data_IF_947047861289
#
_entry.id   IF_947047861289
#
_cell.length_a   1.000
_cell.length_b   1.000
_cell.length_c   1.000
_cell.angle_alpha   90.00
_cell.angle_beta   90.00
_cell.angle_gamma   90.00
#
_symmetry.space_group_name_H-M   'P 1'
#
loop_
_entity.id
_entity.type
_entity.pdbx_description
1 polymer ?
#
# COMPACT_ATOMS: atom_id res chain seq x y z
N UNK A 1 -16.48 -15.96 -10.79
CA UNK A 1 -16.76 -16.89 -11.90
C UNK A 1 -17.88 -18.01 -11.84
N UNK A 2 -18.18 -18.59 -10.61
CA UNK A 2 -19.05 -19.39 -10.44
C UNK A 2 -20.25 -18.60 -10.64
N UNK A 3 -21.00 -17.49 -10.45
CA UNK A 3 -21.59 -16.52 -10.75
C UNK A 3 -22.16 -16.69 -12.28
N UNK A 4 -20.84 -15.95 -13.09
CA UNK A 4 -20.59 -15.37 -14.17
C UNK A 4 -21.12 -17.12 -15.53
N UNK A 5 -20.62 -18.34 -14.78
CA UNK A 5 -20.68 -19.43 -15.38
C UNK A 5 -22.39 -19.77 -15.04
N UNK A 6 -23.01 -19.07 -14.02
CA UNK A 6 -24.82 -19.43 -13.99
C UNK A 6 -25.37 -18.27 -15.23
N UNK A 7 -25.17 -17.20 -15.12
CA UNK A 7 -25.72 -16.48 -16.18
C UNK A 7 -24.93 -16.17 -17.34
N UNK A 8 -26.14 -15.80 -18.17
CA UNK A 8 -25.56 -15.54 -20.08
C UNK A 8 -24.85 -14.83 -20.24
N UNK A 9 -23.26 -15.24 -19.55
CA UNK A 9 -22.57 -13.92 -19.90
C UNK A 9 -22.04 -13.95 -21.68
N UNK A 10 -22.31 -12.49 -22.01
CA UNK A 10 -22.65 -12.22 -23.14
C UNK A 10 -21.28 -10.92 -23.72
N UNK A 11 -20.82 -10.99 -25.34
CA UNK A 11 -19.77 -10.54 -25.31
C UNK A 11 -19.74 -8.88 -24.82
N UNK A 12 -21.27 -8.59 -24.59
CA UNK A 12 -21.24 -6.97 -24.34
C UNK A 12 -21.01 -7.24 -22.72
N UNK A 13 -21.07 -8.04 -21.86
CA UNK A 13 -20.90 -8.05 -20.82
C UNK A 13 -19.34 -8.16 -20.61
N UNK A 14 -18.55 -8.99 -21.07
CA UNK A 14 -17.42 -8.94 -21.51
C UNK A 14 -16.28 -7.81 -21.56
N UNK A 15 -17.37 -6.97 -22.59
CA UNK A 15 -16.09 -5.81 -23.14
C UNK A 15 -16.57 -5.08 -21.68
N UNK A 16 -17.48 -4.41 -21.15
CA UNK A 16 -17.97 -3.93 -19.94
C UNK A 16 -17.14 -3.65 -18.95
N UNK A 17 -17.02 -5.77 -18.13
CA UNK A 17 -15.81 -6.24 -17.37
C UNK A 17 -14.41 -5.59 -17.69
N UNK A 18 -14.23 -6.20 -18.87
CA UNK A 18 -12.44 -5.34 -19.57
C UNK A 18 -12.45 -3.67 -19.45
N UNK A 19 -13.51 -3.22 -19.66
CA UNK A 19 -12.98 -1.81 -19.41
C UNK A 19 -13.25 -1.09 -18.08
N UNK A 20 -13.72 -2.08 -17.46
CA UNK A 20 -14.10 -1.73 -15.75
C UNK A 20 -12.68 -1.78 -15.14
N UNK A 21 -12.39 -3.08 -15.62
CA UNK A 21 -11.11 -3.82 -15.15
C UNK A 21 -9.64 -3.08 -15.57
N UNK A 22 -9.85 -2.57 -16.44
CA UNK A 22 -8.67 -1.87 -17.24
C UNK A 22 -8.18 -0.09 -15.76
N UNK A 23 -9.82 0.37 -16.09
CA UNK A 23 -10.41 1.45 -15.04
C UNK A 23 -9.58 1.45 -13.57
N UNK A 24 -10.15 0.10 -13.15
CA UNK A 24 -9.53 -0.64 -11.91
C UNK A 24 -8.35 -0.17 -11.82
N UNK A 25 -7.80 -1.35 -12.53
CA UNK A 25 -6.56 -1.59 -12.19
C UNK A 25 -5.29 -0.40 -12.69
N UNK A 26 -5.45 0.69 -13.71
CA UNK A 26 -4.99 1.53 -13.54
C UNK A 26 -4.78 2.63 -12.43
N UNK A 27 -6.43 2.79 -11.42
CA UNK A 27 -6.45 3.60 -10.05
C UNK A 27 -5.47 2.87 -8.69
N UNK A 28 -5.55 1.39 -9.62
CA UNK A 28 -4.60 0.26 -8.44
C UNK A 28 -3.08 0.28 -8.33
N UNK A 29 -2.72 0.79 -9.56
CA UNK A 29 -1.23 0.82 -9.55
C UNK A 29 -0.48 1.82 -8.57
N UNK A 30 -1.11 3.56 -8.35
CA UNK A 30 -0.32 4.16 -8.06
C UNK A 30 -0.95 3.96 -6.34
N UNK A 31 -2.24 3.66 -6.43
CA UNK A 31 -2.60 3.37 -4.51
C UNK A 31 -1.68 2.29 -3.91
N UNK A 32 -1.44 1.16 -4.97
CA UNK A 32 -1.02 -0.19 -4.31
C UNK A 32 0.88 0.66 -3.58
N UNK A 33 0.99 1.27 -4.29
CA UNK A 33 2.66 1.31 -4.19
C UNK A 33 2.62 2.60 -3.07
N UNK A 34 1.53 3.61 -3.19
CA UNK A 34 1.56 4.65 -2.18
C UNK A 34 1.33 4.03 -0.68
N UNK A 35 0.71 2.37 -0.53
CA UNK A 35 0.37 1.94 0.55
C UNK A 35 1.41 1.15 1.13
N UNK A 36 2.17 0.67 0.12
CA UNK A 36 3.73 -0.21 -0.11
C UNK A 36 4.65 0.94 1.01
N UNK A 37 4.85 2.57 0.70
CA UNK A 37 5.57 2.89 0.90
C UNK A 37 4.95 3.50 2.43
N UNK A 38 3.96 3.82 2.78
CA UNK A 38 3.48 3.79 4.19
C UNK A 38 3.10 3.06 5.28
N UNK A 39 3.63 1.42 4.59
CA UNK A 39 4.01 0.04 5.55
C UNK A 39 5.49 0.13 5.39
N UNK A 40 6.23 1.14 5.26
CA UNK A 40 7.62 0.98 4.79
C UNK A 40 8.44 0.05 4.38
N UNK A 41 7.88 -0.11 3.28
CA UNK A 41 8.16 -0.96 2.38
C UNK A 41 8.93 -0.34 1.10
N UNK A 42 9.59 -1.34 0.11
CA UNK A 42 9.75 -0.58 -1.21
C UNK A 42 8.23 -1.01 -2.06
N UNK A 43 8.36 0.19 -2.95
CA UNK A 43 6.78 -0.09 -3.17
C UNK A 43 6.28 -1.18 -4.51
N UNK A 44 7.07 -1.75 -4.53
CA UNK A 44 7.12 -2.96 -5.64
C UNK A 44 6.28 -4.16 -4.89
N UNK A 45 6.56 -4.32 -3.72
CA UNK A 45 5.81 -5.24 -2.84
C UNK A 45 4.12 -4.88 -3.05
N UNK A 46 3.86 -3.37 -2.72
CA UNK A 46 2.62 -2.97 -3.36
C UNK A 46 2.19 -3.68 -4.48
N UNK A 47 2.53 -3.48 -5.52
CA UNK A 47 2.20 -3.84 -6.95
C UNK A 47 2.29 -5.23 -6.78
N UNK A 48 3.56 -6.09 -6.77
CA UNK A 48 3.20 -7.37 -6.43
C UNK A 48 2.07 -8.13 -6.23
N UNK A 49 1.85 -7.49 -4.73
CA UNK A 49 0.34 -7.72 -3.77
C UNK A 49 -0.54 -7.76 -4.49
N UNK A 50 -0.61 -6.43 -5.24
CA UNK A 50 -2.11 -6.06 -6.49
C UNK A 50 -2.58 -7.21 -7.50
N UNK A 51 -0.77 -7.27 -7.74
CA UNK A 51 -1.24 -8.29 -9.10
C UNK A 51 -1.40 -9.63 -8.70
N UNK A 52 -0.87 -10.52 -7.43
CA UNK A 52 -0.95 -11.82 -6.87
C UNK A 52 -2.24 -11.99 -6.22
N UNK A 53 -2.89 -10.99 -5.56
CA UNK A 53 -3.82 -11.17 -4.81
C UNK A 53 -5.27 -10.98 -5.90
N UNK A 54 -5.01 -9.84 -6.67
CA UNK A 54 -5.53 -9.78 -8.17
C UNK A 54 -6.16 -10.98 -8.45
N UNK A 55 -5.68 -11.66 -9.19
CA UNK A 55 -5.62 -12.72 -10.06
C UNK A 55 -6.08 -14.18 -9.57
N UNK A 56 -5.41 -14.30 -7.83
CA UNK A 56 -6.03 -15.33 -7.04
C UNK A 56 -7.42 -15.29 -6.33
N UNK A 57 -7.41 -13.88 -5.95
CA UNK A 57 -9.37 -13.71 -6.05
C UNK A 57 -10.01 -13.62 -6.83
N UNK A 58 -9.89 -13.02 -7.32
CA UNK A 58 -10.76 -13.15 -8.72
C UNK A 58 -10.83 -14.96 -9.46
N UNK A 59 -10.20 -15.33 -8.89
CA UNK A 59 -10.44 -16.54 -9.48
C UNK A 59 -10.92 -17.72 -8.38
N UNK A 60 -10.72 -17.25 -6.94
CA UNK A 60 -11.51 -18.12 -5.31
C UNK A 60 -12.14 -17.42 -5.34
N UNK A 61 -12.24 -15.88 -4.88
CA UNK A 61 -13.22 -15.02 -4.49
C UNK A 61 -14.83 -15.60 -4.87
N UNK A 62 -15.94 -14.81 -3.63
CA UNK A 62 -16.96 -15.16 -3.68
C UNK A 62 -17.92 -14.04 -4.16
N UNK A 63 -17.51 -13.16 -4.63
CA UNK A 63 -17.94 -12.03 -5.41
C UNK A 63 -17.77 -11.61 -7.14
N UNK A 64 -18.33 -11.67 -7.67
CA UNK A 64 -18.62 -11.12 -9.38
C UNK A 64 -17.61 -9.79 -9.56
N UNK A 65 -18.09 -8.64 -8.18
CA UNK A 65 -17.39 -7.30 -8.22
C UNK A 65 -16.63 -6.88 -7.80
N UNK A 66 -15.86 -8.28 -6.81
CA UNK A 66 -15.03 -7.69 -5.59
C UNK A 66 -13.28 -7.21 -6.17
N UNK A 67 -12.94 -6.16 -5.60
CA UNK A 67 -11.59 -5.29 -6.54
C UNK A 67 -10.68 -6.45 -4.68
N UNK A 68 -9.74 -6.61 -5.07
CA UNK A 68 -9.01 -6.85 -3.68
C UNK A 68 -7.42 -6.22 -4.58
N UNK A 69 -6.72 -5.72 -3.12
CA UNK A 69 -5.42 -5.16 -3.25
C UNK A 69 -5.24 -5.07 -1.68
N UNK A 70 -3.88 -4.12 -1.54
CA UNK A 70 -3.54 -3.65 0.12
C UNK A 70 -3.96 -2.94 0.19
N UNK A 71 -4.88 -2.96 1.54
CA UNK A 71 -6.02 -2.04 2.33
C UNK A 71 -5.13 -0.89 3.23
N UNK A 72 -5.77 0.11 3.20
CA UNK A 72 -4.82 1.35 3.67
C UNK A 72 -5.47 1.08 5.19
N UNK A 73 -6.21 0.39 5.69
CA UNK A 73 -6.09 -0.10 6.95
C UNK A 73 -5.04 -0.61 7.87
N UNK A 74 -4.60 -1.65 6.75
CA UNK A 74 -3.38 -2.80 7.42
C UNK A 74 -2.06 -1.73 7.64
N UNK A 75 -2.27 -0.70 7.04
CA UNK A 75 -0.84 0.27 6.85
C UNK A 75 -0.59 0.51 8.49
N UNK A 76 -1.33 0.58 9.49
CA UNK A 76 -0.99 0.65 10.76
C UNK A 76 -0.14 -0.56 11.30
N UNK A 77 -1.07 -1.50 10.97
CA UNK A 77 -0.36 -3.33 11.54
C UNK A 77 0.64 -3.06 11.11
N UNK A 78 1.26 -3.11 9.29
CA UNK A 78 2.28 -3.67 9.44
C UNK A 78 3.35 -2.57 9.03
N UNK A 79 3.30 -1.71 9.14
CA UNK A 79 4.34 -0.47 9.33
C UNK A 79 5.48 -1.05 10.40
N UNK A 80 4.99 -1.10 11.79
CA UNK A 80 5.78 -1.48 12.95
C UNK A 80 6.25 -2.97 13.02
N UNK A 81 5.45 -3.69 12.09
CA UNK A 81 6.03 -5.00 11.44
C UNK A 81 7.36 -4.87 10.62
N UNK A 82 7.06 -4.46 9.60
CA UNK A 82 8.33 -4.25 8.70
C UNK A 82 9.12 -3.11 9.32
N UNK A 83 9.21 -2.12 10.59
CA UNK A 83 10.38 -1.31 10.91
C UNK A 83 11.15 -2.46 12.17
N UNK A 84 10.57 -3.36 12.61
CA UNK A 84 10.74 -4.59 13.73
C UNK A 84 11.64 -5.50 13.15
N UNK A 85 10.86 -6.18 12.33
CA UNK A 85 11.07 -7.26 11.79
C UNK A 85 11.58 -7.31 10.17
N UNK A 86 12.05 -6.48 9.69
CA UNK A 86 11.93 -5.90 8.34
C UNK A 86 10.72 -6.56 7.41
N UNK A 87 11.48 -6.85 5.64
CA UNK A 87 10.43 -7.60 4.72
C UNK A 87 10.36 -8.62 5.11
N UNK A 88 11.07 -10.12 5.26
CA UNK A 88 11.26 -11.17 5.57
C UNK A 88 10.02 -11.74 6.77
N UNK A 89 9.73 -10.51 8.21
CA UNK A 89 9.27 -11.04 8.89
C UNK A 89 8.10 -10.63 8.54
N UNK A 90 7.92 -9.47 8.18
CA UNK A 90 6.48 -8.80 7.47
C UNK A 90 5.93 -10.20 6.66
N UNK A 91 6.45 -10.82 5.85
CA UNK A 91 6.23 -11.61 4.95
C UNK A 91 5.82 -13.43 5.79
N UNK A 92 6.48 -13.30 6.70
CA UNK A 92 6.15 -14.37 7.52
C UNK A 92 4.78 -14.33 8.38
N UNK A 93 4.89 -13.03 8.57
CA UNK A 93 3.65 -13.19 9.47
C UNK A 93 2.20 -13.11 8.68
N UNK A 94 2.48 -12.60 7.49
CA UNK A 94 1.26 -12.17 6.67
C UNK A 94 1.25 -14.01 6.39
N UNK A 95 1.85 -14.76 6.21
CA UNK A 95 1.73 -15.91 5.86
C UNK A 95 1.11 -16.90 6.82
N UNK A 96 1.32 -16.84 8.12
CA UNK A 96 1.01 -17.15 9.22
C UNK A 96 -0.22 -16.24 9.79
N UNK A 97 -1.02 -15.40 8.83
CA UNK A 97 -1.91 -14.66 8.92
C UNK A 97 -2.60 -15.15 7.94
N UNK A 98 -2.39 -15.11 6.58
CA UNK A 98 -2.97 -16.12 5.48
C UNK A 98 -3.72 -17.78 5.99
N UNK A 99 -2.49 -18.70 6.96
CA UNK A 99 -3.01 -19.71 7.09
C UNK A 99 -4.35 -20.04 8.35
N UNK A 100 -4.39 -19.08 9.46
CA UNK A 100 -4.91 -18.55 10.34
C UNK A 100 -6.76 -18.70 9.55
N UNK A 101 -6.50 -17.29 8.59
CA UNK A 101 -7.52 -17.05 7.72
C UNK A 101 -8.02 -18.16 7.03
N UNK A 102 -7.16 -19.22 6.31
CA UNK A 102 -7.96 -20.58 5.62
C UNK A 102 -8.68 -21.22 6.64
N UNK A 103 -7.79 -21.52 8.02
CA UNK A 103 -8.60 -22.44 8.96
C UNK A 103 -9.85 -21.50 9.53
N UNK A 104 -10.15 -20.03 9.45
CA UNK A 104 -11.08 -19.69 9.44
C UNK A 104 -12.04 -19.76 8.89
N UNK A 105 -11.82 -19.73 7.35
CA UNK A 105 -13.19 -19.92 6.79
C UNK A 105 -13.47 -21.34 6.56
N UNK A 106 -12.38 -22.36 7.08
CA UNK A 106 -12.96 -24.06 6.76
C UNK A 106 -13.95 -24.21 7.65
N UNK A 107 -13.53 -23.38 9.25
CA UNK A 107 -14.83 -23.66 9.85
C UNK A 107 -15.46 -22.68 10.06
N UNK A 108 -16.04 -21.83 9.05
CA UNK A 108 -16.93 -21.25 9.17
C UNK A 108 -16.99 -20.02 9.87
N UNK A 109 -15.77 -19.45 10.96
CA UNK A 109 -15.49 -18.42 11.35
C UNK A 109 -15.95 -17.05 10.92
N UNK A 110 -16.05 -16.96 9.82
CA UNK A 110 -15.82 -15.50 9.15
C UNK A 110 -17.67 -14.99 9.16
N UNK A 111 -18.32 -15.91 9.64
CA UNK A 111 -20.14 -15.12 9.38
C UNK A 111 -19.83 -14.59 10.75
N UNK A 112 -19.04 -14.92 12.17
CA UNK A 112 -18.95 -14.18 12.93
C UNK A 112 -18.87 -12.64 12.63
N UNK A 113 -18.36 -12.36 11.80
CA UNK A 113 -18.16 -10.53 11.51
C UNK A 113 -19.45 -9.65 11.36
N UNK A 114 -20.41 -10.69 11.44
CA UNK A 114 -22.08 -10.01 11.06
C UNK A 114 -22.05 -9.36 12.50
N UNK A 115 -21.64 -9.92 13.34
CA UNK A 115 -22.43 -9.41 14.91
C UNK A 115 -21.03 -8.25 15.27
N UNK A 116 -20.05 -7.76 14.54
CA UNK A 116 -19.28 -6.49 14.66
C UNK A 116 -20.23 -5.40 15.24
N UNK A 117 -20.36 -4.60 15.78
CA UNK A 117 -21.10 -3.58 16.40
C UNK A 117 -20.72 -2.23 15.24
N UNK A 118 -22.06 -1.34 14.74
CA UNK A 118 -21.67 -0.41 13.76
C UNK A 118 -20.15 0.85 14.37
N UNK A 119 -20.38 0.99 15.89
CA UNK A 119 -20.04 1.52 16.69
C UNK A 119 -18.66 1.52 16.46
N UNK A 120 -18.07 0.27 16.36
CA UNK A 120 -16.80 -0.49 16.51
C UNK A 120 -16.07 -0.07 14.85
N UNK A 121 -16.73 -0.35 13.75
CA UNK A 121 -16.50 -0.49 12.52
C UNK A 121 -16.11 1.19 11.98
N UNK A 122 -17.33 1.89 12.27
CA UNK A 122 -17.04 3.30 12.39
C UNK A 122 -15.88 4.00 12.76
N UNK A 123 -16.22 3.79 14.21
CA UNK A 123 -14.88 4.10 14.81
C UNK A 123 -12.98 3.64 14.50
N UNK A 124 -13.23 2.42 14.42
CA UNK A 124 -12.30 1.68 13.77
C UNK A 124 -11.62 2.66 12.50
N UNK A 125 -12.52 2.78 11.30
CA UNK A 125 -12.74 3.79 9.56
C UNK A 125 -12.05 5.10 10.41
N UNK A 126 -12.71 5.60 11.29
CA UNK A 126 -12.07 7.07 11.89
C UNK A 126 -10.76 7.13 12.74
N UNK A 127 -10.33 6.21 13.05
CA UNK A 127 -9.32 5.65 14.18
C UNK A 127 -8.03 5.98 12.43
N UNK A 128 -8.53 4.78 11.21
CA UNK A 128 -7.59 4.58 10.37
C UNK A 128 -7.35 5.97 9.88
N UNK A 129 -8.27 7.04 9.22
CA UNK A 129 -8.35 7.80 8.67
C UNK A 129 -7.50 8.86 9.46
N UNK A 130 -7.60 9.21 10.53
CA UNK A 130 -6.73 10.38 11.42
C UNK A 130 -5.20 10.04 11.22
N UNK A 131 -4.75 8.44 11.61
CA UNK A 131 -3.49 7.81 11.86
C UNK A 131 -2.89 7.91 9.77
N UNK A 132 -3.75 7.73 8.98
CA UNK A 132 -3.14 7.95 7.58
C UNK A 132 -2.93 9.32 7.61
N UNK A 133 -3.99 10.13 7.84
CA UNK A 133 -3.70 11.45 7.44
C UNK A 133 -2.47 12.14 7.84
N UNK A 134 -2.07 11.52 9.34
CA UNK A 134 -0.91 12.28 10.07
C UNK A 134 0.47 11.41 9.45
N UNK A 135 0.63 10.59 9.37
CA UNK A 135 1.45 9.91 8.38
C UNK A 135 1.87 10.50 6.94
N UNK A 136 0.68 11.16 6.51
CA UNK A 136 0.84 11.84 5.00
C UNK A 136 1.86 13.04 5.24
N UNK A 137 1.53 13.50 6.30
CA UNK A 137 1.63 14.57 6.69
C UNK A 137 3.55 15.07 6.47
N UNK A 138 4.01 13.66 6.55
CA UNK A 138 5.63 13.67 6.19
C UNK A 138 5.89 14.36 4.78
N UNK A 139 5.22 13.15 4.11
CA UNK A 139 5.60 13.17 2.82
C UNK A 139 5.07 14.49 1.78
N UNK A 140 3.76 14.77 2.38
CA UNK A 140 3.13 16.10 2.16
C UNK A 140 3.88 17.78 2.17
N UNK A 141 4.93 17.93 3.51
CA UNK A 141 5.25 18.75 4.17
C UNK A 141 6.87 18.42 3.80
N UNK A 142 7.54 17.46 2.82
CA UNK A 142 8.85 17.09 3.00
C UNK A 142 9.42 16.74 4.11
N UNK A 143 9.28 16.53 5.14
CA UNK A 143 9.79 16.39 6.33
C UNK A 143 11.22 15.55 6.00
N UNK A 144 12.29 15.46 7.02
CA UNK A 144 13.21 14.89 7.56
C UNK A 144 13.24 14.08 8.51
N UNK A 145 12.54 13.12 9.09
CA UNK A 145 12.15 12.75 10.15
C UNK A 145 13.47 11.25 10.19
N UNK A 146 14.48 11.31 10.87
CA UNK A 146 15.64 10.07 10.89
C UNK A 146 15.11 8.69 11.04
N UNK A 147 14.13 8.34 12.35
CA UNK A 147 13.58 7.27 12.77
C UNK A 147 12.12 7.95 13.31
N UNK A 148 10.92 7.16 12.44
CA UNK A 148 9.47 7.22 12.86
C UNK A 148 9.85 6.31 14.60
N UNK A 149 9.06 7.16 15.47
CA UNK A 149 8.62 6.58 16.51
C UNK A 149 7.66 5.14 16.59
N UNK A 150 7.41 4.39 17.27
CA UNK A 150 6.41 3.44 17.21
C UNK A 150 4.56 3.50 17.52
N UNK A 151 5.04 4.66 18.55
CA UNK A 151 3.73 5.33 19.56
C UNK A 151 3.09 6.39 18.74
N UNK A 152 1.61 6.95 18.43
CA UNK A 152 1.43 7.79 17.77
C UNK A 152 1.49 8.76 18.76
N UNK A 153 1.25 9.32 19.52
CA UNK A 153 1.72 10.55 20.27
C UNK A 153 3.26 10.96 20.47
N UNK A 154 4.25 9.94 20.14
CA UNK A 154 5.63 10.01 20.31
C UNK A 154 5.97 10.59 18.26
N UNK A 155 4.84 10.01 17.72
CA UNK A 155 5.24 10.29 16.09
C UNK A 155 4.68 11.60 16.15
N UNK A 156 3.91 12.17 16.74
CA UNK A 156 3.41 13.39 16.60
C UNK A 156 4.04 14.44 16.84
N UNK A 157 4.79 13.83 18.17
CA UNK A 157 6.03 14.89 18.19
C UNK A 157 7.21 14.93 17.38
N UNK A 158 7.70 13.74 16.83
CA UNK A 158 8.20 13.93 16.27
C UNK A 158 8.08 14.62 14.66
N UNK A 159 6.78 14.27 14.53
CA UNK A 159 6.37 15.30 12.92
C UNK A 159 6.45 16.76 13.23
N UNK A 160 5.97 17.80 14.69
CA UNK A 160 6.39 18.55 15.58
C UNK A 160 7.77 19.34 15.04
N UNK A 161 8.50 18.46 15.67
CA UNK A 161 10.07 18.53 15.70
C UNK A 161 10.20 19.13 14.74
N UNK A 162 9.77 18.04 13.56
CA UNK A 162 10.88 18.35 12.16
C UNK A 162 9.81 19.42 10.70
N UNK A 163 8.91 20.00 11.86
CA UNK A 163 8.56 20.97 10.77
C UNK A 163 9.20 21.96 10.44
N UNK A 164 10.43 22.45 11.18
CA UNK A 164 11.20 23.34 10.37
C UNK A 164 12.15 22.92 9.16
N UNK A 165 12.32 21.89 8.76
CA UNK A 165 12.60 20.70 7.81
C UNK A 165 11.94 20.82 6.61
N UNK A 166 10.48 21.67 6.29
CA UNK A 166 9.60 21.36 5.49
C UNK A 166 10.43 22.18 3.87
N UNK A 167 9.90 21.29 3.14
CA UNK A 167 10.44 21.58 1.82
C UNK A 167 9.15 21.59 0.79
N UNK A 168 9.22 23.39 0.37
CA UNK A 168 7.91 23.98 0.00
C UNK A 168 8.14 23.56 -1.32
N UNK A 169 8.94 22.81 -2.19
CA UNK A 169 8.70 22.46 -3.63
C UNK A 169 7.79 21.01 -3.11
N UNK A 170 7.92 20.16 -2.26
CA UNK A 170 7.26 18.91 -1.94
C UNK A 170 5.63 19.72 -1.61
N UNK A 171 5.56 20.35 -0.56
CA UNK A 171 4.25 20.90 -0.37
C UNK A 171 3.20 21.79 -1.79
N UNK A 172 3.78 22.14 -2.26
CA UNK A 172 3.41 23.14 -3.63
C UNK A 172 2.89 21.66 -4.79
N UNK A 173 3.60 20.29 -4.88
CA UNK A 173 3.03 19.50 -5.26
C UNK A 173 2.40 18.83 -4.70
N UNK A 174 2.04 18.88 -3.65
CA UNK A 174 1.06 17.84 -2.91
C UNK A 174 0.06 18.82 -2.84
N UNK A 175 -0.02 19.92 -2.93
CA UNK A 175 -1.09 20.97 -3.07
C UNK A 175 -1.73 20.92 -4.48
N UNK A 176 -0.98 21.05 -5.18
CA UNK A 176 -1.51 20.61 -6.86
C UNK A 176 -2.34 19.46 -7.08
N UNK A 177 -1.21 18.05 -6.09
CA UNK A 177 -2.20 16.99 -6.47
C UNK A 177 -3.46 17.06 -5.36
N UNK A 178 -3.46 17.33 -4.06
CA UNK A 178 -4.73 17.37 -4.19
C UNK A 178 -5.67 18.26 -4.50
N UNK A 179 -5.50 19.22 -4.74
CA UNK A 179 -6.52 20.44 -5.67
C UNK A 179 -6.90 19.61 -6.90
N UNK A 180 -6.15 18.96 -7.82
CA UNK A 180 -7.03 17.98 -8.91
C UNK A 180 -7.44 16.73 -8.21
N UNK A 181 -7.02 16.16 -7.35
CA UNK A 181 -8.14 15.41 -6.85
C UNK A 181 -9.02 15.70 -5.82
N UNK A 182 -9.53 16.87 -5.82
CA UNK A 182 -11.06 17.45 -5.55
C UNK A 182 -11.67 18.12 -6.44
N UNK A 183 -10.76 18.75 -7.53
CA UNK A 183 -11.59 19.41 -8.21
C UNK A 183 -11.72 18.93 -9.61
N UNK A 184 -11.33 17.99 -9.69
CA UNK A 184 -11.05 16.86 -11.03
C UNK A 184 -12.59 16.13 -11.51
N UNK A 185 -13.01 15.59 -9.90
CA UNK A 185 -14.54 15.16 -9.77
C UNK A 185 -15.64 16.32 -10.60
N UNK A 186 -15.45 17.26 -10.70
CA UNK A 186 -16.40 18.27 -10.74
C UNK A 186 -16.47 18.47 -11.74
N UNK A 187 -15.18 18.17 -12.65
CA UNK A 187 -15.25 18.40 -14.07
C UNK A 187 -15.07 17.70 -15.39
N UNK A 188 -14.81 16.31 -14.65
CA UNK A 188 -14.83 15.49 -15.56
C UNK A 188 -14.98 13.97 -14.86
N UNK A 189 -16.07 13.35 -14.81
CA UNK A 189 -16.44 12.09 -13.55
C UNK A 189 -15.89 10.97 -14.53
N UNK A 190 -15.54 10.56 -16.06
CA UNK A 190 -14.92 9.71 -16.69
C UNK A 190 -13.80 9.33 -16.60
N UNK A 191 -12.83 10.29 -15.98
CA UNK A 191 -11.47 9.88 -16.17
C UNK A 191 -10.92 10.01 -14.71
N UNK A 192 -10.17 8.93 -14.06
CA UNK A 192 -10.06 8.87 -12.49
C UNK A 192 -9.19 10.11 -11.97
N UNK A 193 -9.49 10.97 -10.95
CA UNK A 193 -8.82 11.73 -10.67
C UNK A 193 -7.49 11.36 -10.21
N UNK A 194 -6.96 10.25 -9.57
CA UNK A 194 -5.55 9.73 -9.06
C UNK A 194 -4.79 9.98 -10.25
N UNK A 195 -5.19 9.58 -11.93
CA UNK A 195 -4.37 8.87 -12.89
C UNK A 195 -3.96 11.03 -13.16
N UNK A 196 -5.38 11.67 -13.26
CA UNK A 196 -4.79 13.08 -13.48
C UNK A 196 -3.72 13.91 -12.82
N UNK A 197 -4.10 13.57 -11.69
CA UNK A 197 -3.46 14.33 -10.24
C UNK A 197 -1.73 13.93 -10.34
N UNK A 198 -1.74 12.54 -10.46
CA UNK A 198 -0.45 12.18 -11.14
C UNK A 198 0.16 12.20 -11.94
N UNK A 199 -0.30 12.29 -12.69
CA UNK A 199 0.37 13.02 -14.29
C UNK A 199 0.86 14.06 -14.78
N UNK A 200 -0.34 15.30 -14.32
CA UNK A 200 -0.34 16.78 -13.92
C UNK A 200 0.98 16.89 -13.15
N UNK A 201 1.37 16.54 -11.67
CA UNK A 201 2.06 16.70 -10.74
C UNK A 201 3.73 16.16 -11.33
N UNK A 202 3.62 14.61 -11.73
CA UNK A 202 4.80 14.80 -12.57
C UNK A 202 5.74 15.20 -13.56
N UNK A 203 4.14 15.99 -14.31
CA UNK A 203 4.97 17.39 -15.66
C UNK A 203 5.43 17.55 -15.08
N UNK A 204 4.34 18.81 -14.06
CA UNK A 204 4.43 20.30 -13.20
C UNK A 204 6.33 20.22 -12.81
N UNK A 205 6.52 18.80 -11.70
CA UNK A 205 7.70 18.05 -11.47
C UNK A 205 8.57 18.44 -12.24
N UNK A 206 8.48 17.69 -13.45
CA UNK A 206 9.57 18.13 -14.51
C UNK A 206 9.97 18.98 -15.17
N UNK A 207 9.16 19.63 -15.66
CA UNK A 207 9.25 21.02 -16.18
C UNK A 207 9.83 22.05 -15.12
N UNK A 208 9.18 22.10 -13.68
CA UNK A 208 10.11 23.34 -13.12
C UNK A 208 11.33 22.37 -12.33
N UNK A 209 11.80 21.46 -12.46
CA UNK A 209 13.16 20.75 -12.16
C UNK A 209 13.83 21.14 -13.50
N UNK A 210 13.56 21.58 -14.73
CA UNK A 210 14.17 21.68 -15.64
C UNK A 210 14.71 23.20 -16.13
N UNK A 211 13.50 23.81 -14.92
CA UNK A 211 13.58 25.51 -15.64
C UNK A 211 14.55 26.45 -14.14
N UNK A 212 14.36 25.47 -13.10
CA UNK A 212 14.77 26.46 -11.90
C UNK A 212 15.92 25.06 -11.15
N UNK A 213 17.35 25.75 -11.07
CA UNK A 213 18.35 24.74 -10.99
C UNK A 213 18.21 25.56 -9.24
N UNK A 214 18.25 24.02 -8.71
CA UNK A 214 17.70 23.76 -7.50
C UNK A 214 16.65 23.23 -6.91
N UNK A 215 15.62 23.17 -7.61
CA UNK A 215 14.19 22.63 -7.61
C UNK A 215 14.42 21.16 -7.73
N UNK A 216 14.36 20.45 -6.27
CA UNK A 216 14.36 19.02 -6.28
C UNK A 216 13.18 18.78 -5.85
N UNK A 217 12.23 17.37 -6.28
CA UNK A 217 11.49 17.09 -5.50
C UNK A 217 11.75 15.56 -5.45
N UNK A 218 11.30 14.81 -4.19
CA UNK A 218 11.49 13.46 -4.34
C UNK A 218 10.70 12.65 -5.05
N UNK A 219 11.61 11.62 -6.07
CA UNK A 219 10.44 11.00 -6.82
C UNK A 219 10.39 9.55 -6.64
N UNK A 220 9.73 8.77 -7.10
CA UNK A 220 10.15 7.25 -7.13
C UNK A 220 11.81 7.06 -7.36
N UNK A 221 12.12 7.40 -8.45
CA UNK A 221 13.41 7.38 -9.32
C UNK A 221 14.48 7.64 -8.20
N UNK A 222 14.45 8.85 -7.41
CA UNK A 222 15.51 9.31 -6.46
C UNK A 222 15.21 8.98 -4.80
N UNK A 223 14.17 8.56 -4.46
CA UNK A 223 14.18 7.62 -3.29
C UNK A 223 14.31 6.10 -3.27
N UNK A 224 14.13 5.54 -4.24
CA UNK A 224 13.53 4.42 -4.30
C UNK A 224 14.73 3.77 -4.92
N UNK A 225 15.12 2.76 -4.37
CA UNK A 225 16.60 1.78 -4.97
C UNK A 225 16.42 0.10 -5.40
N UNK A 226 16.66 -0.41 -6.09
CA UNK A 226 16.39 -1.69 -5.85
C UNK A 226 18.06 -2.76 -6.70
N UNK A 227 18.27 -3.81 -5.84
CA UNK A 227 19.52 -4.73 -6.23
C UNK A 227 18.88 -5.78 -7.66
N UNK A 228 19.78 -5.41 -8.50
CA UNK A 228 19.33 -6.58 -9.74
C UNK A 228 20.99 -6.94 -10.42
N UNK A 229 20.91 -8.18 -10.25
CA UNK A 229 21.90 -8.75 -10.54
C UNK A 229 23.93 -8.19 -9.82
N UNK A 230 23.42 -7.80 -8.36
CA UNK A 230 24.52 -7.07 -7.73
C UNK A 230 24.60 -6.10 -7.77
N UNK A 231 23.62 -5.31 -8.60
CA UNK A 231 24.02 -3.63 -8.71
C UNK A 231 22.92 -2.92 -8.59
N UNK A 232 22.80 -1.82 -7.55
CA UNK A 232 21.86 -1.25 -7.29
C UNK A 232 21.49 0.16 -8.07
N UNK A 233 20.07 -0.05 -8.59
CA UNK A 233 19.68 0.47 -9.49
C UNK A 233 18.70 1.39 -9.35
N UNK A 234 18.24 2.47 -9.54
CA UNK A 234 17.38 3.70 -8.85
C UNK A 234 16.03 3.15 -9.71
N UNK A 235 14.85 3.47 -8.70
CA UNK A 235 13.52 3.50 -8.93
C UNK A 235 12.41 2.20 -8.62
N UNK A 236 12.20 1.19 -9.37
CA UNK A 236 11.57 0.27 -9.38
C UNK A 236 11.80 -0.78 -10.27
N UNK A 237 11.95 -2.34 -9.81
CA UNK A 237 12.44 -3.35 -10.59
C UNK A 237 11.28 -3.38 -11.89
N UNK A 238 11.87 -3.91 -12.77
CA UNK A 238 11.11 -4.23 -14.30
C UNK A 238 10.71 -6.06 -14.51
N UNK A 239 10.96 -6.49 -13.42
CA UNK A 239 10.77 -7.92 -13.52
C UNK A 239 9.74 -8.20 -13.11
N UNK A 240 9.05 -9.42 -13.30
CA UNK A 240 7.57 -9.58 -12.61
C UNK A 240 7.90 -10.25 -11.47
N UNK A 241 7.17 -10.41 -10.30
CA UNK A 241 7.55 -11.26 -8.90
C UNK A 241 7.55 -12.32 -9.18
N UNK A 242 9.31 -12.61 -8.69
CA UNK A 242 9.38 -14.24 -8.26
C UNK A 242 9.36 -15.16 -7.30
N UNK A 243 8.73 -16.25 -7.54
CA UNK A 243 8.36 -16.62 -5.77
C UNK A 243 9.46 -16.80 -5.01
N UNK A 244 9.78 -16.34 -3.83
CA UNK A 244 11.14 -16.42 -3.47
C UNK A 244 9.99 -16.77 -2.05
N UNK A 245 11.20 -17.44 -1.12
CA UNK A 245 10.79 -17.74 0.24
C UNK A 245 10.72 -16.62 1.62
N UNK A 246 9.93 -15.99 2.13
CA UNK A 246 10.06 -15.09 3.05
C UNK A 246 11.67 -15.59 3.67
N UNK A 247 11.44 -16.55 3.99
CA UNK A 247 13.45 -16.48 5.16
C UNK A 247 14.18 -15.99 4.50
N UNK A 248 14.76 -16.09 2.70
CA UNK A 248 15.63 -15.78 2.59
C UNK A 248 15.52 -13.89 2.26
N UNK A 249 14.37 -13.62 2.17
CA UNK A 249 14.40 -12.02 2.45
C UNK A 249 15.43 -11.32 4.08
N UNK A 250 15.51 -9.77 3.75
CA UNK A 250 16.28 -8.81 4.91
C UNK A 250 15.29 -9.29 5.92
N UNK A 251 15.94 -9.50 7.19
CA UNK A 251 15.00 -9.24 8.45
C UNK A 251 15.40 -7.75 8.66
N UNK A 252 15.68 -7.56 10.07
CA UNK A 252 15.82 -5.96 10.95
C UNK A 252 17.14 -5.95 10.45
N UNK A 253 18.37 -6.77 11.05
CA UNK A 253 19.92 -6.61 10.59
C UNK A 253 20.06 -6.44 8.55
N UNK A 254 19.01 -6.85 7.97
CA UNK A 254 19.34 -6.51 6.50
C UNK A 254 19.74 -8.15 5.35
N UNK A 255 20.35 -8.87 6.63
CA UNK A 255 20.67 -10.32 6.67
C UNK A 255 19.46 -11.08 6.28
N UNK A 256 19.28 -12.25 5.78
CA UNK A 256 18.28 -13.04 5.23
C UNK A 256 17.90 -13.69 6.66
N UNK A 257 16.42 -13.75 6.74
CA UNK A 257 15.78 -13.81 8.29
C UNK A 257 15.63 -15.28 8.69
N UNK A 258 16.50 -15.01 9.86
CA UNK A 258 16.27 -16.61 10.44
C UNK A 258 15.34 -17.23 11.05
N UNK A 259 14.79 -18.21 10.78
CA UNK A 259 13.13 -18.60 11.18
C UNK A 259 13.29 -19.73 12.38
N UNK A 260 13.48 -18.94 13.62
CA UNK A 260 13.34 -19.78 14.67
C UNK A 260 11.95 -19.89 15.56
N UNK A 261 11.56 -20.97 16.36
CA UNK A 261 10.21 -20.74 17.37
C UNK A 261 10.15 -19.45 17.88
N UNK A 262 11.30 -18.74 18.57
CA UNK A 262 10.90 -17.54 19.17
C UNK A 262 10.30 -16.44 18.18
N UNK A 263 11.03 -16.32 16.87
CA UNK A 263 10.40 -15.47 15.81
C UNK A 263 9.57 -15.71 15.75
N UNK A 264 8.43 -17.30 15.68
CA UNK A 264 7.19 -17.06 14.95
C UNK A 264 6.54 -16.83 16.42
N UNK A 265 7.11 -17.25 17.19
CA UNK A 265 5.92 -16.80 18.57
C UNK A 265 5.72 -15.24 18.79
N UNK A 266 6.63 -14.19 18.48
CA UNK A 266 6.71 -12.84 18.74
C UNK A 266 6.02 -12.60 17.31
N UNK A 267 6.28 -13.21 16.14
CA UNK A 267 5.07 -12.68 15.07
C UNK A 267 3.84 -13.59 15.05
N UNK A 268 3.43 -14.31 16.24
CA UNK A 268 1.86 -14.40 16.28
C UNK A 268 0.89 -13.79 16.08
N UNK A 269 1.37 -13.02 17.48
CA UNK A 269 0.02 -11.76 17.96
C UNK A 269 -0.03 -10.84 16.52
N UNK A 270 0.66 -10.18 15.57
CA UNK A 270 0.89 -9.45 14.98
C UNK A 270 0.02 -10.19 13.19
N UNK A 271 -0.24 -12.01 13.18
CA UNK A 271 -0.37 -12.46 12.59
C UNK A 271 -2.19 -12.71 12.68
N UNK A 272 -1.96 -12.80 14.08
CA UNK A 272 -3.48 -12.76 14.45
C UNK A 272 -3.86 -11.47 14.00
N UNK A 273 -3.36 -10.14 14.31
CA UNK A 273 -4.39 -9.19 14.29
C UNK A 273 -4.27 -9.10 12.60
N UNK A 274 -3.59 -9.52 11.91
CA UNK A 274 -3.81 -9.20 10.24
C UNK A 274 -4.47 -10.51 9.60
N UNK A 275 -5.13 -10.83 10.40
CA UNK A 275 -5.78 -11.79 10.30
C UNK A 275 -7.67 -11.90 10.90
N UNK A 276 -7.93 -10.48 11.47
CA UNK A 276 -8.43 -10.37 12.56
C UNK A 276 -9.39 -9.23 11.45
#
# INVERSE_FOLDING_TARGET
MRSALREQYDAHALRADLMAGVVVGVVALPLSMALAIASGVPPQHGLYTAIVAGLVIALLGGSAVQVSGPTAAFVVILAPIAARFGLGGLLVATLAAGVILFAMGATGMGQFIEYVPYPVTTGFTAGIAVVIGTLQLKDFLGLTVPRMPEHYLERLGALLKALPTVRMADVAIGALTLAVLTLWPRVNRRVPAPLVALTLAALAAAVVAKTMPGFSVATINTRFAYESGGVLRPGIPRDPPRPVLPWRLPGPDGAPLRVNLDLLRELMPAAFAIAM
#
